data_IF_894020858306
#
_entry.id   IF_894020858306
#
_cell.length_a   1.000
_cell.length_b   1.000
_cell.length_c   1.000
_cell.angle_alpha   90.00
_cell.angle_beta   90.00
_cell.angle_gamma   90.00
#
_symmetry.space_group_name_H-M   'P 1'
#
loop_
_entity.id
_entity.type
_entity.pdbx_description
1 polymer ?
#
# COMPACT_ATOMS: atom_id res chain seq x y z
N UNK A 1 28.32 1.50 1.87
CA UNK A 1 29.02 0.99 0.90
C UNK A 1 27.52 0.61 -0.33
N UNK A 2 27.41 1.05 -1.29
CA UNK A 2 26.50 0.60 -1.80
C UNK A 2 26.61 -0.53 -3.04
N UNK A 3 25.57 -1.53 -2.99
CA UNK A 3 26.42 -2.79 -3.98
C UNK A 3 26.40 -2.55 -4.98
N UNK A 4 25.58 -1.76 -6.29
CA UNK A 4 25.38 -1.13 -7.05
C UNK A 4 25.74 0.00 -7.78
N UNK A 5 27.46 -0.67 -8.24
CA UNK A 5 27.56 1.16 -9.00
C UNK A 5 27.38 1.02 -10.42
N UNK A 6 26.94 0.05 -11.05
CA UNK A 6 26.49 0.45 -12.90
C UNK A 6 25.01 0.45 -12.98
N UNK A 7 24.67 1.06 -14.01
CA UNK A 7 23.75 1.41 -14.23
C UNK A 7 22.58 0.13 -15.40
N UNK A 8 23.71 -0.71 -15.39
CA UNK A 8 23.44 -1.95 -16.67
C UNK A 8 22.72 -2.91 -15.64
N UNK A 9 22.92 -3.08 -14.18
CA UNK A 9 23.07 -4.42 -13.67
C UNK A 9 21.94 -3.88 -12.52
N UNK A 10 21.56 -2.36 -12.09
CA UNK A 10 20.49 -1.91 -11.79
C UNK A 10 19.21 -2.22 -12.19
N UNK A 11 18.58 -1.93 -13.65
CA UNK A 11 17.55 -2.02 -14.25
C UNK A 11 17.25 -4.23 -14.02
N UNK A 12 17.85 -5.01 -14.37
CA UNK A 12 17.78 -6.20 -14.28
C UNK A 12 17.79 -6.85 -12.22
N UNK A 13 18.19 -5.88 -11.74
CA UNK A 13 18.23 -6.34 -10.05
C UNK A 13 16.86 -6.10 -9.88
N UNK A 14 16.01 -4.54 -10.34
CA UNK A 14 15.14 -3.76 -9.87
C UNK A 14 14.07 -5.47 -10.52
N UNK A 15 14.22 -5.58 -11.74
CA UNK A 15 13.13 -6.63 -12.58
C UNK A 15 13.34 -7.84 -11.96
N UNK A 16 14.35 -8.61 -11.35
CA UNK A 16 14.02 -9.87 -10.20
C UNK A 16 13.72 -9.50 -9.27
N UNK A 17 14.00 -8.24 -8.22
CA UNK A 17 13.03 -8.69 -6.84
C UNK A 17 11.74 -8.24 -7.22
N UNK A 18 10.94 -7.18 -8.12
CA UNK A 18 9.59 -6.80 -7.95
C UNK A 18 8.97 -8.60 -8.49
N UNK A 19 9.73 -9.37 -9.35
CA UNK A 19 9.23 -10.42 -10.01
C UNK A 19 9.16 -11.72 -8.26
N UNK A 20 10.30 -11.62 -7.47
CA UNK A 20 10.59 -12.04 -6.29
C UNK A 20 9.30 -11.61 -5.25
N UNK A 21 9.39 -10.37 -5.19
CA UNK A 21 8.05 -9.98 -4.55
C UNK A 21 6.74 -10.16 -4.83
N UNK A 22 6.51 -10.30 -5.95
CA UNK A 22 5.41 -10.61 -6.77
C UNK A 22 4.68 -11.99 -6.40
N UNK A 23 6.04 -12.67 -6.63
CA UNK A 23 5.67 -14.52 -6.45
C UNK A 23 5.20 -14.57 -4.93
N UNK A 24 6.43 -13.93 -4.36
CA UNK A 24 5.83 -14.00 -2.33
C UNK A 24 4.61 -13.28 -1.94
N UNK A 25 3.93 -12.13 -2.89
CA UNK A 25 2.91 -11.25 -2.10
C UNK A 25 2.21 -12.91 -2.64
N UNK A 26 1.71 -13.28 -3.91
CA UNK A 26 0.62 -14.29 -4.40
C UNK A 26 0.67 -15.46 -3.00
N UNK A 27 2.28 -15.70 -2.58
CA UNK A 27 2.71 -16.73 -2.13
C UNK A 27 2.46 -16.60 -0.44
N UNK A 28 1.41 -15.85 0.05
CA UNK A 28 0.52 -15.24 1.13
C UNK A 28 1.12 -13.85 2.11
N UNK A 29 2.00 -12.92 1.35
CA UNK A 29 2.27 -11.61 1.80
C UNK A 29 1.07 -10.92 1.74
N UNK A 30 0.56 -11.01 0.98
CA UNK A 30 -0.86 -10.30 0.37
C UNK A 30 -1.99 -10.51 1.49
N UNK A 31 -2.37 -11.38 2.13
CA UNK A 31 -3.27 -11.82 3.33
C UNK A 31 -2.75 -11.21 4.44
N UNK A 32 -1.28 -11.10 4.88
CA UNK A 32 -0.49 -10.78 5.99
C UNK A 32 -0.23 -9.11 6.12
N UNK A 33 -0.40 -8.51 4.90
CA UNK A 33 -0.22 -7.03 4.89
C UNK A 33 -1.53 -6.65 5.13
N UNK A 34 -2.41 -7.25 4.47
CA UNK A 34 -4.12 -7.14 4.67
C UNK A 34 -4.65 -7.34 6.05
N UNK A 35 -3.91 -7.71 7.36
CA UNK A 35 -4.49 -8.45 8.57
C UNK A 35 -3.37 -7.02 9.46
N UNK A 36 -2.15 -6.62 8.55
CA UNK A 36 -1.89 -5.21 9.32
C UNK A 36 -2.73 -4.55 9.00
N UNK A 37 -2.95 -3.88 7.82
CA UNK A 37 -4.24 -2.58 7.41
C UNK A 37 -5.22 -2.51 8.09
N UNK A 38 -6.16 -4.04 8.35
CA UNK A 38 -7.24 -4.15 9.09
C UNK A 38 -6.82 -3.54 10.34
N UNK A 39 -5.87 -4.41 11.11
CA UNK A 39 -5.49 -3.64 12.49
C UNK A 39 -5.17 -1.98 12.63
N UNK A 40 -4.76 -1.80 11.69
CA UNK A 40 -4.28 -0.47 11.97
C UNK A 40 -5.47 0.42 11.69
N UNK A 41 -6.51 -0.33 10.79
CA UNK A 41 -7.83 0.65 10.72
C UNK A 41 -8.35 0.55 11.96
N UNK A 42 -8.49 -0.76 12.17
CA UNK A 42 -9.51 -0.56 13.61
C UNK A 42 -9.11 0.18 14.71
N UNK A 43 -7.27 0.19 15.45
CA UNK A 43 -7.11 0.92 15.67
C UNK A 43 -7.40 2.52 15.54
N UNK A 44 -7.89 2.89 14.41
CA UNK A 44 -7.97 4.48 13.83
C UNK A 44 -9.27 4.76 14.32
N UNK A 45 -10.01 3.58 13.98
CA UNK A 45 -11.59 3.85 14.14
C UNK A 45 -11.85 3.71 15.42
N UNK A 46 -11.41 2.54 16.57
CA UNK A 46 -11.47 2.24 18.01
C UNK A 46 -10.93 4.15 18.54
N UNK A 47 -10.49 4.60 18.51
CA UNK A 47 -9.98 6.11 18.55
C UNK A 47 -11.07 7.35 18.36
N UNK A 48 -11.34 6.81 17.22
CA UNK A 48 -13.01 7.47 16.44
C UNK A 48 -13.99 7.08 17.58
N UNK A 49 -14.25 6.18 18.00
CA UNK A 49 -15.45 5.60 18.47
C UNK A 49 -16.29 5.24 17.71
N UNK A 50 -15.94 4.99 16.57
CA UNK A 50 -17.17 4.16 15.30
C UNK A 50 -17.36 2.85 16.15
N UNK A 51 -18.97 2.89 16.22
CA UNK A 51 -19.65 1.30 16.02
C UNK A 51 -19.18 0.85 14.30
N UNK A 52 -17.95 0.60 14.32
CA UNK A 52 -17.30 0.53 13.16
C UNK A 52 -16.55 -0.59 12.73
N UNK A 53 -16.18 -1.90 12.18
CA UNK A 53 -14.92 -2.41 11.98
C UNK A 53 -14.94 -3.01 10.98
N UNK A 54 -13.34 -3.81 10.46
CA UNK A 54 -13.39 -4.11 9.51
C UNK A 54 -12.95 -5.41 9.80
N UNK A 55 -13.11 -6.26 9.46
CA UNK A 55 -12.58 -8.01 9.00
C UNK A 55 -11.87 -8.63 7.55
N UNK A 56 -10.71 -9.56 8.40
CA UNK A 56 -10.46 -10.27 7.03
C UNK A 56 -11.26 -11.81 6.90
N UNK A 57 -12.07 -12.20 5.42
CA UNK A 57 -12.58 -13.20 5.44
C UNK A 57 -12.14 -13.55 3.87
N UNK A 58 -12.20 -15.38 4.18
CA UNK A 58 -11.89 -16.07 2.64
C UNK A 58 -13.17 -16.56 2.11
N UNK A 59 -13.57 -15.99 1.24
CA UNK A 59 -14.64 -16.27 0.30
C UNK A 59 -13.78 -17.25 -0.87
N UNK A 60 -14.66 -18.58 -1.41
CA UNK A 60 -14.31 -18.90 -2.56
C UNK A 60 -12.94 -19.42 -3.08
N UNK A 61 -11.90 -18.84 -3.26
CA UNK A 61 -11.09 -18.51 -2.95
C UNK A 61 -10.06 -17.38 -3.03
N UNK A 62 -10.97 -16.39 -2.88
CA UNK A 62 -9.98 -14.84 -2.97
C UNK A 62 -10.49 -14.53 -1.30
N UNK A 63 -9.43 -13.66 -0.67
CA UNK A 63 -9.73 -13.00 0.58
C UNK A 63 -10.59 -11.13 -0.09
N UNK A 64 -11.12 -10.99 1.16
CA UNK A 64 -11.94 -9.82 1.23
C UNK A 64 -12.01 -9.07 2.54
N UNK A 65 -12.06 -8.26 2.28
CA UNK A 65 -12.18 -6.88 3.96
C UNK A 65 -13.92 -6.99 3.93
N UNK A 66 -14.05 -7.05 5.27
CA UNK A 66 -15.55 -7.46 5.68
C UNK A 66 -15.68 -6.25 6.52
N UNK A 67 -16.55 -5.42 6.14
CA UNK A 67 -16.65 -4.15 6.69
C UNK A 67 -18.12 -4.10 7.57
N UNK A 68 -18.10 -3.77 8.54
CA UNK A 68 -19.40 -3.87 9.76
C UNK A 68 -19.43 -2.99 10.24
N UNK A 69 -20.33 -2.26 10.04
CA UNK A 69 -20.66 -0.70 10.10
C UNK A 69 -22.59 -0.23 9.76
N UNK A 70 -22.41 0.46 10.71
CA UNK A 70 -24.33 1.15 11.14
C UNK A 70 -24.83 2.43 9.95
N UNK A 71 -26.02 1.40 9.21
CA UNK A 71 -26.12 2.47 8.19
C UNK A 71 -27.85 2.29 8.69
N UNK A 72 -27.99 3.92 8.81
CA UNK A 72 -29.30 4.27 8.93
C UNK A 72 -29.75 3.55 10.27
N UNK A 73 -29.07 3.73 11.43
CA UNK A 73 -29.04 2.86 12.24
C UNK A 73 -29.34 1.27 12.55
N UNK A 74 -29.40 0.55 11.52
CA UNK A 74 -29.25 -0.63 11.25
C UNK A 74 -27.92 -1.44 11.12
N UNK A 75 -27.66 -2.11 11.64
CA UNK A 75 -26.10 -3.17 11.61
C UNK A 75 -25.91 -3.74 9.94
N UNK A 76 -25.14 -3.27 8.92
CA UNK A 76 -24.99 -3.35 7.35
C UNK A 76 -23.16 -4.21 7.29
N UNK A 77 -23.07 -5.02 6.66
CA UNK A 77 -21.85 -5.28 6.76
C UNK A 77 -21.89 -5.99 4.79
N UNK A 78 -20.97 -5.57 4.27
CA UNK A 78 -20.46 -5.83 3.12
C UNK A 78 -19.09 -5.96 2.71
N UNK A 79 -18.96 -7.42 1.60
CA UNK A 79 -17.68 -7.49 1.51
C UNK A 79 -17.16 -6.56 0.44
N UNK A 80 -15.49 -6.03 0.30
CA UNK A 80 -14.56 -5.69 -0.28
C UNK A 80 -13.60 -6.19 -0.64
N UNK A 81 -13.64 -6.45 -2.19
CA UNK A 81 -12.46 -7.45 -2.59
C UNK A 81 -11.07 -6.21 -2.78
N UNK A 82 -9.94 -6.75 -2.53
CA UNK A 82 -9.00 -6.00 -2.18
C UNK A 82 -7.85 -6.01 -3.21
N UNK A 83 -7.52 -7.22 -4.17
CA UNK A 83 -6.77 -7.11 -5.09
C UNK A 83 -5.95 -6.15 -5.49
N UNK A 84 -6.79 -5.49 -6.60
CA UNK A 84 -6.12 -4.04 -7.00
C UNK A 84 -6.02 -3.17 -6.49
N UNK A 85 -6.35 -3.20 -4.54
CA UNK A 85 -6.38 -1.70 -3.74
C UNK A 85 -4.57 -2.29 -3.15
N UNK A 86 -4.51 -4.06 -2.67
CA UNK A 86 -2.87 -3.97 -1.76
C UNK A 86 -2.07 -3.98 -3.18
N UNK A 87 -2.35 -4.63 -4.35
CA UNK A 87 -1.24 -4.43 -5.44
C UNK A 87 -0.44 -3.50 -5.57
N UNK A 88 -0.72 -2.06 -5.63
CA UNK A 88 0.60 -1.33 -5.92
C UNK A 88 1.73 -1.59 -4.56
N UNK A 89 1.25 -1.85 -3.76
CA UNK A 89 1.97 -1.99 -2.46
C UNK A 89 3.29 -2.45 -3.08
N UNK A 90 3.40 -4.00 -3.65
CA UNK A 90 3.89 -4.57 -4.45
C UNK A 90 4.79 -3.30 -5.35
N UNK A 91 4.76 -2.57 -5.42
CA UNK A 91 5.71 -1.39 -6.23
C UNK A 91 6.91 -0.48 -5.47
N UNK A 92 5.92 -0.64 -4.22
CA UNK A 92 6.18 0.44 -3.28
C UNK A 92 7.41 -0.54 -2.41
N UNK A 93 6.96 -1.76 -1.60
CA UNK A 93 8.24 -2.63 -1.73
C UNK A 93 8.95 -2.96 -2.58
N UNK A 94 9.11 -2.96 -3.40
CA UNK A 94 9.77 -3.53 -4.54
C UNK A 94 11.21 -2.83 -4.69
N UNK A 95 10.31 -1.23 -4.86
CA UNK A 95 11.17 -0.20 -5.02
C UNK A 95 12.85 -0.08 -3.51
N UNK A 96 11.58 -0.13 -2.72
CA UNK A 96 12.62 -0.12 -1.56
C UNK A 96 13.49 -0.98 -0.92
N UNK A 97 13.46 -2.18 -1.40
CA UNK A 97 14.24 -3.25 -1.77
C UNK A 97 15.08 -3.33 -2.75
N UNK A 98 14.92 -2.16 -3.99
CA UNK A 98 16.08 -2.28 -4.64
C UNK A 98 17.15 -1.11 -3.68
N UNK A 99 16.30 -0.19 -3.43
CA UNK A 99 16.78 1.40 -2.54
C UNK A 99 17.93 0.72 -1.59
N UNK A 100 17.55 -0.48 -0.39
CA UNK A 100 18.78 -0.94 -0.07
C UNK A 100 19.55 -1.76 -0.78
N UNK A 101 19.86 -1.64 -1.82
CA UNK A 101 20.76 -2.23 -2.74
C UNK A 101 21.69 -0.97 -3.32
N UNK A 102 20.94 0.23 -3.66
CA UNK A 102 21.08 1.32 -4.55
C UNK A 102 22.35 1.87 -3.54
N UNK A 103 21.72 2.50 -2.82
CA UNK A 103 21.94 2.95 -1.32
C UNK A 103 22.64 3.06 -0.07
N UNK A 104 22.97 4.15 0.73
CA UNK A 104 23.88 3.48 1.92
C UNK A 104 22.41 3.32 2.61
N UNK A 105 22.57 2.21 3.68
CA UNK A 105 21.32 1.37 4.23
C UNK A 105 20.36 2.51 5.33
N UNK A 106 21.46 3.70 5.76
CA UNK A 106 20.69 5.05 6.52
C UNK A 106 19.44 5.57 5.50
N UNK A 107 20.19 5.94 4.60
CA UNK A 107 19.12 6.50 3.10
C UNK A 107 17.97 5.64 3.25
N UNK A 108 18.16 4.32 2.24
CA UNK A 108 17.09 3.32 2.49
C UNK A 108 16.12 3.05 3.25
N UNK A 109 16.87 3.13 4.68
CA UNK A 109 15.82 3.00 6.02
C UNK A 109 15.01 4.00 6.14
N UNK A 110 15.94 5.96 5.58
CA UNK A 110 14.81 6.41 5.83
C UNK A 110 13.11 6.93 4.68
N UNK A 111 14.23 6.26 3.54
CA UNK A 111 13.16 5.91 2.36
C UNK A 111 11.82 4.97 2.77
N UNK A 112 12.40 4.22 2.99
CA UNK A 112 11.49 3.10 3.85
C UNK A 112 10.53 3.64 4.65
N UNK A 113 11.06 3.70 5.89
CA UNK A 113 9.61 4.59 7.00
C UNK A 113 8.77 6.15 6.45
N UNK A 114 9.35 6.62 5.06
CA UNK A 114 8.58 7.64 4.60
C UNK A 114 7.65 7.15 4.09
N UNK A 115 8.57 6.27 2.80
CA UNK A 115 7.29 6.03 1.96
C UNK A 115 6.31 4.92 2.12
N UNK A 116 6.66 3.77 3.20
CA UNK A 116 5.70 2.57 3.30
C UNK A 116 4.47 3.41 4.40
N UNK A 117 5.08 4.23 5.74
CA UNK A 117 4.17 4.93 6.42
C UNK A 117 3.39 5.57 5.91
N UNK A 118 3.77 6.86 4.94
CA UNK A 118 2.73 7.44 3.53
C UNK A 118 1.70 6.37 3.20
N UNK A 119 2.27 5.54 2.52
CA UNK A 119 1.51 4.73 1.92
C UNK A 119 0.29 4.07 2.69
N UNK A 120 0.78 3.42 3.85
CA UNK A 120 0.05 2.52 4.76
C UNK A 120 -0.88 3.76 5.27
N UNK A 121 -0.76 4.57 5.93
CA UNK A 121 -1.68 5.81 6.17
C UNK A 121 -2.47 6.55 5.02
N UNK A 122 -1.95 6.33 3.66
CA UNK A 122 -3.43 6.57 2.75
C UNK A 122 -3.74 5.56 2.86
N UNK A 123 -3.54 4.16 2.72
CA UNK A 123 -4.45 3.08 2.54
C UNK A 123 -5.60 2.98 4.07
N UNK A 124 -4.76 3.42 5.11
CA UNK A 124 -5.87 3.41 6.70
C UNK A 124 -7.02 4.62 6.05
N UNK A 125 -6.31 5.65 5.68
CA UNK A 125 -7.74 6.68 5.64
C UNK A 125 -8.66 6.24 4.50
N UNK A 126 -8.30 5.55 3.19
CA UNK A 126 -9.13 4.80 2.13
C UNK A 126 -10.03 4.03 2.55
N UNK A 127 -8.85 3.23 3.93
CA UNK A 127 -9.93 2.08 4.47
C UNK A 127 -11.35 2.95 5.25
N UNK A 128 -11.03 4.00 6.06
CA UNK A 128 -11.97 4.55 6.90
C UNK A 128 -13.02 5.31 6.21
N UNK A 129 -12.88 5.58 4.96
CA UNK A 129 -13.59 6.33 3.70
C UNK A 129 -14.99 5.21 3.05
N UNK A 130 -13.94 3.95 3.12
CA UNK A 130 -14.56 2.74 2.65
C UNK A 130 -15.97 2.01 3.38
N UNK A 131 -15.70 2.56 4.84
CA UNK A 131 -16.72 2.04 5.60
C UNK A 131 -18.10 3.15 6.17
N UNK A 132 -17.87 4.74 5.02
CA UNK A 132 -18.96 5.29 5.08
C UNK A 132 -19.34 4.80 3.47
N UNK A 133 -19.06 4.27 2.33
CA UNK A 133 -19.33 4.32 1.31
C UNK A 133 -20.79 4.06 0.96
N UNK A 134 -21.60 3.18 1.61
CA UNK A 134 -23.06 3.35 1.73
C UNK A 134 -23.80 4.66 2.00
N UNK A 135 -23.36 5.16 2.59
CA UNK A 135 -23.92 6.16 3.67
C UNK A 135 -23.99 7.62 3.35
N UNK A 136 -22.95 8.15 1.97
CA UNK A 136 -22.50 9.61 1.76
C UNK A 136 -22.32 9.33 0.10
N UNK A 137 -23.13 9.80 -0.51
CA UNK A 137 -22.87 10.11 -2.31
C UNK A 137 -21.26 10.90 -2.01
N UNK A 138 -20.72 11.48 -1.49
CA UNK A 138 -19.49 12.15 -1.50
C UNK A 138 -17.96 11.25 -0.82
N UNK A 139 -18.48 10.26 -0.29
CA UNK A 139 -17.42 9.05 0.43
C UNK A 139 -17.71 7.95 -0.71
N UNK A 140 -18.56 7.94 -1.43
CA UNK A 140 -18.49 7.02 -2.69
C UNK A 140 -17.94 7.96 -3.72
N UNK A 141 -18.16 9.30 -3.96
CA UNK A 141 -17.10 9.73 -5.17
C UNK A 141 -15.74 9.56 -4.88
N UNK A 142 -15.49 9.71 -3.70
CA UNK A 142 -13.99 10.30 -2.89
C UNK A 142 -13.27 8.56 -2.54
N UNK A 143 -14.16 7.11 -2.66
CA UNK A 143 -13.48 6.26 -2.65
C UNK A 143 -13.01 5.95 -3.69
N UNK A 144 -14.09 5.89 -4.85
CA UNK A 144 -13.90 5.53 -6.29
C UNK A 144 -12.80 6.01 -7.17
N UNK A 145 -12.62 7.18 -6.72
CA UNK A 145 -11.22 8.33 -6.88
C UNK A 145 -9.88 7.54 -6.38
N UNK A 146 -10.02 7.48 -5.28
CA UNK A 146 -8.49 6.86 -4.16
C UNK A 146 -8.58 5.18 -5.29
N UNK A 147 -9.43 4.80 -5.52
CA UNK A 147 -9.46 3.28 -5.72
C UNK A 147 -8.20 2.99 -7.27
N UNK A 148 -8.14 3.87 -7.82
CA UNK A 148 -7.33 4.00 -9.12
C UNK A 148 -6.38 4.60 -8.72
N UNK A 149 -6.26 5.39 -7.42
CA UNK A 149 -5.00 6.75 -7.69
C UNK A 149 -3.83 5.94 -6.59
N UNK A 150 -4.08 4.58 -5.89
CA UNK A 150 -2.72 4.04 -5.27
C UNK A 150 -1.92 3.77 -6.38
N UNK A 151 -1.78 3.43 -7.75
CA UNK A 151 -0.96 3.31 -8.25
C UNK A 151 -0.22 4.75 -8.97
N UNK A 152 -1.02 5.87 -8.78
CA UNK A 152 -0.59 6.97 -9.17
C UNK A 152 0.54 7.09 -8.11
N UNK A 153 0.11 6.84 -6.86
CA UNK A 153 0.97 7.62 -5.49
C UNK A 153 1.63 6.65 -5.33
N UNK A 154 1.81 5.70 -5.79
CA UNK A 154 2.83 4.41 -5.64
C UNK A 154 4.14 4.96 -7.00
N UNK A 155 3.54 5.52 -7.45
CA UNK A 155 4.95 5.76 -8.61
C UNK A 155 5.34 7.68 -8.23
N UNK A 156 4.16 8.13 -8.09
CA UNK A 156 4.99 9.84 -7.24
C UNK A 156 5.79 9.34 -6.08
N UNK A 157 6.01 8.59 -5.40
CA UNK A 157 6.50 8.44 -4.76
C UNK A 157 8.08 7.48 -4.74
N UNK A 158 8.20 7.23 -5.57
CA UNK A 158 8.87 6.30 -6.36
C UNK A 158 10.14 7.80 -7.23
N UNK A 159 9.02 8.15 -8.42
CA UNK A 159 9.96 9.72 -8.69
C UNK A 159 10.39 10.17 -7.85
N UNK A 160 9.49 10.57 -6.29
CA UNK A 160 10.28 11.33 -5.15
C UNK A 160 11.64 10.89 -4.57
N UNK A 161 11.69 9.62 -4.43
CA UNK A 161 12.97 8.98 -4.48
C UNK A 161 13.82 9.54 -5.26
N UNK A 162 13.87 8.76 -6.56
CA UNK A 162 14.55 9.18 -7.45
C UNK A 162 15.23 10.33 -7.70
N UNK A 163 14.17 11.59 -7.41
CA UNK A 163 15.04 12.73 -7.50
C UNK A 163 15.82 13.17 -6.41
N UNK A 164 15.60 12.55 -5.27
CA UNK A 164 16.01 12.82 -3.90
C UNK A 164 17.17 11.97 -4.09
N UNK A 165 17.32 10.77 -4.57
CA UNK A 165 18.60 9.75 -4.39
C UNK A 165 18.75 9.06 -5.73
N UNK A 166 19.67 10.17 -6.87
CA UNK A 166 19.36 9.93 -8.13
C UNK A 166 20.55 8.53 -8.12
N UNK A 167 19.34 7.34 -7.96
CA UNK A 167 20.33 5.79 -8.51
C UNK A 167 20.25 5.66 -10.45
N UNK A 168 19.34 5.88 -10.89
CA UNK A 168 19.38 6.16 -12.38
C UNK A 168 20.11 7.23 -12.91
N UNK A 169 19.71 8.28 -12.71
CA UNK A 169 19.94 9.13 -13.57
C UNK A 169 21.23 10.07 -12.90
N UNK A 170 22.49 10.30 -13.21
CA UNK A 170 23.45 11.02 -12.73
C UNK A 170 23.38 12.13 -12.77
N UNK A 171 23.13 13.43 -11.66
CA UNK A 171 22.91 14.64 -11.18
C UNK A 171 24.03 15.09 -12.89
N UNK A 172 22.98 16.10 -13.71
CA UNK A 172 23.92 16.81 -14.76
C UNK A 172 24.34 18.12 -13.50
N UNK A 173 26.04 17.98 -13.95
CA UNK A 173 26.47 19.27 -13.18
C UNK A 173 26.47 20.19 -14.04
#
# INVERSE_FOLDING_TARGET
>A
MAILSSNTFKFPVLIIITLLIYIGWHNRLEPVYARILVGGTNIALNIVKTDTSVGLEKEKNTWQFRIQTRIDGRRASFPQVFGGLLQPFVIVLSWQLFLFMALNPKQALQSLWVNVGIYYLLQIIFMIFLTGYHTSELQQFIYVMFVDSFYIIALVLILKDNMLYPVFMKPRK
#
